data_IF_817433200508
#
_entry.id   IF_817433200508
#
_cell.length_a   1.000
_cell.length_b   1.000
_cell.length_c   1.000
_cell.angle_alpha   90.00
_cell.angle_beta   90.00
_cell.angle_gamma   90.00
#
_symmetry.space_group_name_H-M   'P 1'
#
loop_
_entity.id
_entity.type
_entity.pdbx_description
1 polymer ?
#
# COMPACT_ATOMS: atom_id res chain seq x y z
N UNK A 1 1.32 -3.08 -27.25
CA UNK A 1 -0.17 -3.30 -27.00
C UNK A 1 -0.61 -3.84 -25.57
N UNK A 2 -1.04 -2.93 -24.90
CA UNK A 2 -1.36 -2.62 -22.96
C UNK A 2 -2.86 -3.57 -23.24
N UNK A 3 -3.03 -4.21 -22.72
CA UNK A 3 -4.21 -5.68 -22.44
C UNK A 3 -4.58 -5.93 -20.97
N UNK A 4 -5.65 -6.11 -20.34
CA UNK A 4 -5.62 -7.00 -19.28
C UNK A 4 -5.31 -8.36 -19.14
N UNK A 5 -4.59 -8.79 -18.77
CA UNK A 5 -4.42 -10.48 -18.33
C UNK A 5 -5.43 -11.16 -18.80
N UNK A 6 -5.35 -12.50 -18.87
CA UNK A 6 -6.25 -13.52 -19.24
C UNK A 6 -6.29 -14.02 -17.99
N UNK A 7 -6.82 -15.12 -17.78
CA UNK A 7 -6.56 -16.35 -16.56
C UNK A 7 -5.33 -17.17 -16.46
N UNK A 8 -4.85 -17.62 -18.00
CA UNK A 8 -3.41 -18.41 -17.72
C UNK A 8 -2.75 -17.06 -18.14
N UNK A 9 -2.63 -16.08 -18.40
CA UNK A 9 -1.52 -15.12 -18.61
C UNK A 9 -1.14 -14.46 -16.77
N UNK A 10 -2.16 -14.25 -16.26
CA UNK A 10 -2.25 -13.94 -14.58
C UNK A 10 -1.88 -15.19 -13.59
N UNK A 11 -2.30 -16.12 -14.11
CA UNK A 11 -1.13 -17.53 -13.56
C UNK A 11 0.12 -17.39 -13.92
N UNK A 12 0.64 -17.23 -14.97
CA UNK A 12 2.41 -17.21 -15.18
C UNK A 12 2.97 -15.77 -15.04
N UNK A 13 2.18 -14.70 -15.12
CA UNK A 13 2.86 -13.23 -14.59
C UNK A 13 2.54 -13.72 -12.69
N UNK A 14 1.89 -14.48 -12.26
CA UNK A 14 2.28 -14.69 -10.34
C UNK A 14 3.42 -15.38 -9.87
N UNK A 15 3.60 -16.48 -11.19
CA UNK A 15 5.11 -17.41 -11.27
C UNK A 15 5.87 -16.73 -10.89
N UNK A 16 6.02 -15.75 -12.04
CA UNK A 16 7.38 -14.69 -12.04
C UNK A 16 7.57 -13.88 -10.98
N UNK A 17 6.33 -13.02 -10.54
CA UNK A 17 6.73 -12.08 -9.65
C UNK A 17 6.65 -12.97 -8.02
N UNK A 18 6.60 -14.42 -8.27
CA UNK A 18 6.61 -14.93 -6.52
C UNK A 18 8.35 -15.08 -6.01
N UNK A 19 9.32 -14.87 -6.80
CA UNK A 19 10.85 -14.80 -6.24
C UNK A 19 10.90 -13.97 -5.58
N UNK A 20 10.00 -12.84 -5.81
CA UNK A 20 10.66 -11.01 -5.94
C UNK A 20 9.53 -10.77 -4.42
N UNK A 21 8.16 -11.14 -4.67
CA UNK A 21 7.66 -10.24 -3.72
C UNK A 21 6.53 -11.41 -3.11
N UNK A 22 7.10 -12.91 -2.98
CA UNK A 22 6.75 -14.29 -2.23
C UNK A 22 6.18 -14.04 -0.71
N UNK A 23 7.59 -13.07 -0.37
CA UNK A 23 7.49 -12.72 1.56
C UNK A 23 7.48 -14.50 1.93
N UNK A 24 8.47 -15.08 1.57
CA UNK A 24 8.71 -16.76 2.16
C UNK A 24 7.33 -17.56 2.07
N UNK A 25 6.66 -17.12 1.08
CA UNK A 25 5.29 -18.33 0.35
C UNK A 25 6.06 -19.30 -0.71
N UNK A 26 5.68 -20.36 -0.42
CA UNK A 26 6.09 -21.61 -0.98
C UNK A 26 4.94 -20.95 -2.48
N UNK A 27 5.62 -21.48 -3.83
CA UNK A 27 5.23 -20.98 -5.12
C UNK A 27 3.35 -20.99 -5.29
N UNK A 28 2.76 -21.87 -5.08
CA UNK A 28 1.61 -22.73 -4.95
C UNK A 28 0.83 -21.76 -4.50
N UNK A 29 0.90 -21.86 -2.83
CA UNK A 29 0.56 -20.68 -2.07
C UNK A 29 0.25 -19.81 -2.40
N UNK A 30 1.59 -19.26 -3.18
CA UNK A 30 1.69 -17.76 -3.31
C UNK A 30 0.99 -17.18 -4.65
N UNK A 31 1.11 -18.01 -5.90
CA UNK A 31 -0.24 -18.12 -6.80
C UNK A 31 -1.42 -18.02 -6.66
N UNK A 32 -2.08 -19.06 -5.51
CA UNK A 32 -3.57 -19.25 -5.15
C UNK A 32 -3.78 -18.07 -4.24
N UNK A 33 -2.96 -17.06 -3.41
CA UNK A 33 -3.08 -16.19 -2.45
C UNK A 33 -3.22 -14.66 -3.51
N UNK A 34 -2.78 -14.71 -4.82
CA UNK A 34 -2.87 -13.68 -5.97
C UNK A 34 -3.85 -13.93 -6.75
N UNK A 35 -4.65 -15.01 -7.24
CA UNK A 35 -5.45 -15.27 -7.64
C UNK A 35 -7.01 -14.78 -7.03
N UNK A 36 -6.69 -15.81 -5.49
CA UNK A 36 -8.12 -15.39 -4.80
C UNK A 36 -8.28 -14.06 -4.84
N UNK A 37 -7.51 -12.73 -4.38
CA UNK A 37 -7.25 -11.68 -4.26
C UNK A 37 -7.79 -10.98 -5.62
N UNK A 38 -7.11 -11.31 -7.06
CA UNK A 38 -7.70 -10.57 -8.07
C UNK A 38 -9.12 -11.37 -8.08
N UNK A 39 -9.57 -12.03 -7.94
CA UNK A 39 -10.75 -12.58 -8.36
C UNK A 39 -11.92 -12.03 -6.76
N UNK A 40 -11.73 -11.18 -6.13
CA UNK A 40 -12.14 -11.12 -4.84
C UNK A 40 -12.84 -9.52 -5.60
N UNK A 41 -14.34 -9.44 -4.69
CA UNK A 41 -15.30 -8.15 -5.20
C UNK A 41 -14.42 -7.39 -4.44
N UNK A 42 -13.60 -7.13 -3.95
CA UNK A 42 -12.68 -5.93 -3.66
C UNK A 42 -11.86 -5.05 -4.93
N UNK A 43 -11.39 -6.48 -5.59
CA UNK A 43 -10.36 -6.19 -7.24
C UNK A 43 -10.85 -5.89 -8.00
N UNK A 44 -12.28 -6.73 -8.31
CA UNK A 44 -13.20 -5.97 -9.17
C UNK A 44 -13.54 -4.63 -9.67
N UNK A 45 -13.59 -3.79 -8.27
CA UNK A 45 -14.00 -2.10 -8.32
C UNK A 45 -12.72 -1.77 -8.92
N UNK A 46 -11.37 -1.73 -8.16
CA UNK A 46 -10.36 -0.91 -8.83
C UNK A 46 -9.01 -1.97 -8.69
N UNK A 47 -8.95 -2.79 -9.28
CA UNK A 47 -7.55 -3.67 -9.62
C UNK A 47 -7.62 -4.43 -10.48
N UNK A 48 -6.71 -4.11 -11.68
CA UNK A 48 -6.45 -4.60 -12.71
C UNK A 48 -5.15 -5.55 -12.98
N UNK A 49 -5.04 -5.96 -13.30
CA UNK A 49 -3.74 -6.52 -14.12
C UNK A 49 -3.47 -6.67 -15.33
N UNK A 50 -2.47 -5.47 -15.60
CA UNK A 50 -2.32 -5.46 -17.53
C UNK A 50 -1.35 -5.79 -17.84
N UNK A 51 -0.71 -6.24 -19.16
CA UNK A 51 0.01 -6.89 -19.71
C UNK A 51 0.14 -5.68 -21.11
N UNK A 52 1.86 -5.79 -21.20
CA UNK A 52 2.27 -5.53 -22.15
C UNK A 52 2.93 -6.39 -23.57
N UNK A 53 2.14 -6.63 -24.43
CA UNK A 53 1.90 -7.56 -25.42
C UNK A 53 2.68 -7.20 -27.20
N UNK A 54 3.52 -8.29 -27.22
CA UNK A 54 4.19 -7.66 -28.93
C UNK A 54 3.25 -8.25 -29.64
N UNK A 55 3.35 -7.57 -31.13
CA UNK A 55 2.19 -8.01 -31.87
C UNK A 55 2.16 -9.36 -32.41
N UNK A 56 2.52 -10.14 -31.84
CA UNK A 56 2.35 -11.85 -31.87
C UNK A 56 2.30 -12.45 -30.62
N UNK A 57 1.36 -11.16 -29.68
CA UNK A 57 0.83 -11.62 -28.33
C UNK A 57 1.23 -12.27 -27.29
N UNK A 58 2.90 -12.07 -27.39
CA UNK A 58 3.98 -12.64 -26.83
C UNK A 58 3.87 -11.56 -25.12
N UNK A 59 3.81 -12.06 -23.96
CA UNK A 59 3.78 -10.94 -22.94
C UNK A 59 5.14 -10.39 -22.62
N UNK A 60 5.29 -9.18 -22.75
CA UNK A 60 6.74 -8.55 -22.90
C UNK A 60 6.79 -8.02 -21.36
N UNK A 61 6.32 -7.52 -20.85
CA UNK A 61 5.99 -7.21 -19.33
C UNK A 61 4.68 -6.74 -18.92
N UNK A 62 4.56 -6.91 -17.48
CA UNK A 62 3.08 -6.89 -16.74
C UNK A 62 3.62 -5.89 -15.33
N UNK A 63 2.03 -5.41 -14.99
CA UNK A 63 1.56 -4.53 -13.69
C UNK A 63 1.03 -4.78 -13.11
N UNK A 64 0.63 -4.51 -11.85
CA UNK A 64 -0.65 -4.43 -11.55
C UNK A 64 -1.08 -2.64 -11.53
N UNK A 65 -2.05 -2.36 -11.74
CA UNK A 65 -2.69 -0.70 -11.58
C UNK A 65 -3.83 -1.11 -11.07
N UNK A 66 -4.33 -0.03 -10.57
CA UNK A 66 -5.21 0.62 -9.54
C UNK A 66 -5.61 2.14 -9.60
N UNK A 67 -7.21 1.74 -9.30
CA UNK A 67 -7.90 3.41 -9.68
C UNK A 67 -8.04 3.80 -8.26
N UNK A 68 -7.37 4.69 -7.94
CA UNK A 68 -6.78 4.90 -6.00
C UNK A 68 -7.64 6.63 -5.98
N UNK A 69 -8.25 7.28 -5.27
CA UNK A 69 -8.48 8.47 -4.64
C UNK A 69 -6.96 8.84 -3.58
N UNK A 70 -6.97 10.30 -4.02
CA UNK A 70 -6.06 10.88 -3.02
C UNK A 70 -6.63 12.70 -2.84
N UNK A 71 -5.66 13.22 -2.11
CA UNK A 71 -5.65 15.00 -2.56
C UNK A 71 -4.47 15.10 -2.43
N UNK A 72 -3.92 16.43 -2.75
CA UNK A 72 -3.14 17.01 -2.67
C UNK A 72 -3.15 18.64 -2.38
N UNK A 73 -2.68 19.54 -1.35
CA UNK A 73 -2.98 21.06 -1.55
C UNK A 73 -4.64 20.77 -1.59
N UNK A 74 -5.45 20.57 -0.31
CA UNK A 74 -6.57 20.40 -0.29
C UNK A 74 -7.94 19.88 -1.71
N UNK A 75 -7.12 19.92 -2.59
CA UNK A 75 -7.97 19.22 -3.88
C UNK A 75 -8.19 17.32 -4.47
N UNK A 76 -8.92 17.09 -4.14
CA UNK A 76 -9.38 15.91 -4.54
C UNK A 76 -8.29 15.28 -5.97
N UNK A 77 -7.79 14.24 -5.54
CA UNK A 77 -7.47 13.42 -7.12
C UNK A 77 -7.76 11.92 -7.15
N UNK A 78 -7.90 11.96 -8.44
CA UNK A 78 -8.36 10.69 -9.07
C UNK A 78 -6.66 9.87 -9.95
N UNK A 79 -6.31 8.91 -8.96
CA UNK A 79 -4.82 8.12 -9.24
C UNK A 79 -4.49 7.02 -10.00
N UNK A 80 -3.82 7.07 -10.84
CA UNK A 80 -2.94 5.51 -11.39
C UNK A 80 -2.52 4.68 -10.30
N UNK A 81 -2.78 3.54 -9.15
CA UNK A 81 -1.64 3.26 -8.41
C UNK A 81 -1.24 2.18 -9.52
N UNK A 82 0.48 2.30 -9.49
CA UNK A 82 1.22 1.44 -10.26
C UNK A 82 2.18 0.43 -8.80
N UNK A 83 2.08 -1.25 -9.56
CA UNK A 83 2.36 -1.75 -8.05
C UNK A 83 2.96 -2.87 -8.84
N UNK A 84 4.18 -3.58 -8.27
CA UNK A 84 5.08 -4.97 -9.15
C UNK A 84 5.18 -5.28 -10.38
N UNK A 85 5.71 -4.00 -11.01
CA UNK A 85 6.09 -4.12 -12.46
C UNK A 85 6.88 -5.14 -12.56
N UNK A 86 6.83 -6.16 -13.60
CA UNK A 86 7.62 -7.07 -13.92
C UNK A 86 7.89 -7.19 -15.45
N UNK A 87 9.34 -7.23 -15.60
CA UNK A 87 9.75 -8.11 -17.00
C UNK A 87 10.38 -9.25 -17.14
N UNK A 88 10.14 -10.34 -17.77
CA UNK A 88 11.18 -11.34 -17.98
C UNK A 88 12.71 -11.18 -18.16
N UNK A 89 13.30 -11.76 -17.20
CA UNK A 89 14.72 -11.75 -17.46
C UNK A 89 15.54 -11.08 -18.78
N UNK A 90 15.29 -12.49 -19.77
CA UNK A 90 15.68 -11.89 -21.26
C UNK A 90 14.72 -11.01 -21.82
N UNK A 91 14.29 -10.57 -21.13
CA UNK A 91 13.34 -9.36 -22.19
C UNK A 91 14.03 -7.71 -21.50
N UNK A 92 14.42 -7.67 -20.03
CA UNK A 92 14.87 -6.73 -19.39
C UNK A 92 15.97 -5.84 -20.06
N UNK A 93 16.09 -4.36 -20.35
CA UNK A 93 16.38 -3.25 -20.96
C UNK A 93 16.43 -3.26 -22.25
N UNK A 94 15.20 -3.56 -23.05
CA UNK A 94 14.52 -3.15 -24.15
C UNK A 94 13.41 -2.52 -24.20
N UNK A 95 13.52 -1.87 -22.95
CA UNK A 95 12.32 -0.27 -22.93
C UNK A 95 10.74 -1.04 -22.49
N UNK A 96 10.89 -2.27 -22.65
CA UNK A 96 9.26 -3.10 -22.38
C UNK A 96 8.39 -2.50 -20.98
N UNK A 97 9.04 -2.80 -20.07
CA UNK A 97 8.37 -1.63 -18.80
C UNK A 97 8.13 -0.08 -19.18
N UNK A 98 8.66 0.66 -19.39
CA UNK A 98 8.96 1.85 -19.92
C UNK A 98 7.96 2.12 -20.95
N UNK A 99 7.68 1.09 -21.91
CA UNK A 99 6.41 1.31 -22.73
C UNK A 99 5.28 0.94 -22.09
N UNK A 100 5.01 -0.18 -21.52
CA UNK A 100 4.12 -0.23 -20.91
C UNK A 100 3.08 0.74 -19.59
N UNK A 101 4.15 1.40 -19.16
CA UNK A 101 4.08 1.79 -18.27
C UNK A 101 3.78 3.65 -18.92
N UNK A 102 4.17 4.08 -19.97
CA UNK A 102 3.80 5.13 -20.69
C UNK A 102 2.10 4.82 -21.23
N UNK A 103 2.09 3.68 -21.73
CA UNK A 103 0.66 3.31 -22.11
C UNK A 103 -0.55 3.58 -21.00
N UNK A 104 -0.26 2.73 -20.34
CA UNK A 104 -0.99 2.59 -19.26
C UNK A 104 -1.49 4.00 -18.10
N UNK A 105 -0.53 5.15 -18.32
CA UNK A 105 -0.35 6.67 -17.81
C UNK A 105 -1.70 7.53 -18.97
N UNK A 106 -1.32 7.09 -20.07
CA UNK A 106 -1.86 8.00 -21.01
C UNK A 106 -3.65 7.23 -21.15
N UNK A 107 -3.81 6.15 -20.88
CA UNK A 107 -4.74 5.87 -20.96
C UNK A 107 -5.54 6.21 -19.73
N UNK A 108 -4.96 5.83 -18.51
CA UNK A 108 -5.19 6.70 -17.03
C UNK A 108 -5.88 8.27 -17.21
N UNK A 109 -5.11 8.71 -18.18
CA UNK A 109 -5.08 10.26 -18.27
C UNK A 109 -6.78 10.49 -19.36
N UNK A 110 -6.64 9.61 -20.27
CA UNK A 110 -7.64 9.70 -21.30
C UNK A 110 -8.79 9.55 -20.45
N UNK A 111 -8.99 8.64 -19.24
CA UNK A 111 -10.04 8.42 -18.68
C UNK A 111 -10.49 9.35 -17.24
N UNK A 112 -9.49 10.29 -16.70
CA UNK A 112 -9.28 11.92 -16.38
C UNK A 112 -8.76 11.48 -15.09
N UNK A 113 -7.84 10.88 -14.89
CA UNK A 113 -6.72 10.57 -13.91
C UNK A 113 -5.97 12.07 -14.02
N UNK A 114 -5.50 12.64 -12.17
CA UNK A 114 -4.72 13.77 -12.37
C UNK A 114 -3.03 13.29 -12.38
N UNK A 115 -2.92 12.15 -11.68
CA UNK A 115 -1.66 11.60 -11.56
C UNK A 115 -1.16 10.19 -11.32
N UNK A 116 -0.01 9.72 -11.55
CA UNK A 116 0.12 7.80 -10.99
C UNK A 116 1.14 8.10 -9.88
N UNK A 117 0.82 7.22 -8.68
CA UNK A 117 1.72 6.89 -7.64
C UNK A 117 2.00 5.34 -7.84
N UNK A 118 3.07 5.22 -7.20
CA UNK A 118 3.77 3.80 -6.92
C UNK A 118 4.87 3.62 -5.98
N UNK A 119 5.18 2.81 -5.13
CA UNK A 119 6.07 2.81 -4.63
C UNK A 119 7.41 1.80 -5.13
N UNK A 120 8.73 2.49 -5.10
CA UNK A 120 10.20 1.85 -5.76
C UNK A 120 10.99 0.89 -4.55
N UNK A 121 10.87 0.01 -5.13
CA UNK A 121 11.81 -0.95 -4.49
C UNK A 121 13.03 -1.10 -5.14
N UNK A 122 13.25 -0.15 -6.14
CA UNK A 122 14.87 -0.24 -6.98
C UNK A 122 15.32 1.32 -7.36
N UNK A 123 16.19 1.64 -7.56
CA UNK A 123 16.72 2.64 -7.96
C UNK A 123 15.93 3.69 -8.51
N UNK A 124 15.22 4.77 -7.69
CA UNK A 124 14.29 5.97 -7.91
C UNK A 124 14.60 6.54 -9.40
N UNK A 125 16.00 6.47 -9.55
CA UNK A 125 16.63 7.18 -10.87
C UNK A 125 15.68 6.55 -11.94
N UNK A 126 15.54 5.09 -12.13
CA UNK A 126 14.45 4.51 -13.18
C UNK A 126 13.18 5.35 -13.66
N UNK A 127 12.36 5.21 -12.71
CA UNK A 127 10.95 6.07 -12.29
C UNK A 127 10.92 7.92 -12.93
N UNK A 128 12.27 8.03 -12.23
CA UNK A 128 12.29 9.82 -13.01
C UNK A 128 12.59 9.88 -13.66
N UNK A 129 13.29 9.22 -15.05
CA UNK A 129 12.95 8.99 -16.02
C UNK A 129 11.72 8.88 -16.90
N UNK A 130 11.15 8.35 -16.23
CA UNK A 130 9.45 8.35 -16.55
C UNK A 130 8.78 9.28 -16.32
N UNK A 131 8.79 10.07 -15.51
CA UNK A 131 8.39 11.69 -15.05
C UNK A 131 7.84 11.71 -13.82
N UNK A 132 8.01 10.64 -12.94
CA UNK A 132 7.95 10.60 -11.77
C UNK A 132 9.11 11.60 -10.49
N UNK A 133 8.21 12.09 -9.59
CA UNK A 133 9.15 12.35 -8.74
C UNK A 133 9.12 11.63 -7.49
N UNK A 134 10.15 11.50 -6.28
CA UNK A 134 10.22 10.93 -5.21
C UNK A 134 9.43 12.04 -4.20
N UNK A 135 8.91 11.34 -3.40
CA UNK A 135 8.02 11.70 -2.25
C UNK A 135 9.13 11.65 -0.79
N UNK A 136 8.92 12.50 0.22
CA UNK A 136 9.72 11.99 1.11
C UNK A 136 8.96 11.16 1.91
N UNK A 137 10.30 9.77 2.25
CA UNK A 137 9.72 8.40 2.28
C UNK A 137 10.77 8.26 3.96
N UNK A 138 9.90 8.28 4.88
CA UNK A 138 10.16 8.02 6.07
C UNK A 138 9.71 6.76 6.77
N UNK A 139 10.21 6.05 8.06
CA UNK A 139 9.78 5.40 8.58
C UNK A 139 10.59 5.20 10.51
N UNK A 140 9.71 4.76 10.98
CA UNK A 140 10.22 4.14 12.54
C UNK A 140 10.34 3.01 12.82
N UNK A 141 11.10 2.94 13.57
CA UNK A 141 11.29 1.33 14.47
C UNK A 141 11.25 1.60 16.23
N UNK A 142 9.86 0.84 16.85
CA UNK A 142 9.57 1.10 17.97
C UNK A 142 9.59 0.52 18.57
N UNK A 143 10.30 0.33 20.12
CA UNK A 143 10.52 -0.86 20.84
C UNK A 143 9.26 -0.97 21.66
N UNK A 144 8.77 -1.70 22.28
CA UNK A 144 7.84 -2.43 22.84
C UNK A 144 7.70 -1.14 24.27
N UNK A 145 9.01 -1.13 24.76
CA UNK A 145 9.05 -0.24 26.05
C UNK A 145 8.97 1.49 25.63
N UNK A 146 9.34 1.64 24.56
CA UNK A 146 8.88 2.92 24.37
C UNK A 146 7.11 3.24 24.28
N UNK A 147 6.26 2.69 24.59
CA UNK A 147 4.78 2.11 24.33
C UNK A 147 4.22 2.50 25.31
N UNK A 148 3.12 2.96 25.52
CA UNK A 148 2.62 3.20 27.20
C UNK A 148 2.04 1.68 27.66
N UNK A 149 1.12 2.18 28.73
CA UNK A 149 1.13 0.84 29.15
C UNK A 149 -0.71 1.81 30.19
N UNK A 150 -1.15 0.94 29.19
CA UNK A 150 -3.06 1.70 29.44
C UNK A 150 -3.82 0.16 29.46
N UNK A 151 -4.96 0.27 29.94
CA UNK A 151 -6.07 -0.28 29.36
C UNK A 151 -7.36 0.19 28.55
N UNK A 152 -8.02 -0.49 28.38
CA UNK A 152 -9.30 0.10 27.62
C UNK A 152 -8.98 0.51 26.02
N UNK A 153 -8.42 -0.72 25.54
CA UNK A 153 -8.47 -0.97 24.38
C UNK A 153 -9.21 -2.88 23.74
N UNK A 154 -9.56 -3.01 22.84
CA UNK A 154 -9.97 -4.69 22.50
C UNK A 154 -9.61 -4.76 21.11
N UNK A 155 -9.18 -6.20 20.72
CA UNK A 155 -9.07 -6.43 19.15
C UNK A 155 -10.36 -5.92 17.88
N UNK A 156 -10.13 -5.61 17.16
CA UNK A 156 -11.16 -5.18 16.23
C UNK A 156 -12.18 -6.04 15.03
N UNK A 157 -13.05 -6.45 15.44
CA UNK A 157 -13.75 -7.23 14.25
C UNK A 157 -14.65 -6.50 13.35
N UNK A 158 -15.19 -7.40 12.27
CA UNK A 158 -15.81 -6.93 10.92
C UNK A 158 -16.86 -6.01 11.56
N UNK A 159 -17.59 -5.64 12.32
CA UNK A 159 -18.29 -4.17 12.71
C UNK A 159 -17.47 -3.27 12.77
N UNK A 160 -16.09 -3.39 12.91
CA UNK A 160 -15.79 -1.80 13.47
C UNK A 160 -15.52 -1.19 12.31
N UNK A 161 -15.49 -1.56 10.68
CA UNK A 161 -14.56 -1.11 10.19
C UNK A 161 -15.22 0.18 9.50
N UNK A 162 -16.54 0.68 9.76
CA UNK A 162 -17.36 1.91 8.76
C UNK A 162 -16.08 2.88 10.18
N UNK A 163 -16.20 2.61 11.18
CA UNK A 163 -16.38 3.35 12.44
C UNK A 163 -14.29 4.10 12.15
N UNK A 164 -13.53 2.89 12.13
CA UNK A 164 -12.55 2.59 11.69
C UNK A 164 -12.19 3.48 10.45
N UNK A 165 -12.45 3.13 9.58
CA UNK A 165 -12.55 3.58 7.73
C UNK A 165 -12.78 5.58 8.27
N UNK A 166 -13.77 5.95 9.28
CA UNK A 166 -14.46 7.48 9.30
C UNK A 166 -12.79 7.84 10.27
N UNK A 167 -12.39 7.17 11.33
CA UNK A 167 -11.50 7.90 12.31
C UNK A 167 -10.10 8.22 11.32
N UNK A 168 -10.19 7.23 10.13
CA UNK A 168 -8.67 7.34 9.26
C UNK A 168 -8.75 8.34 8.43
N UNK A 169 -10.13 8.68 7.68
CA UNK A 169 -10.67 9.37 6.79
C UNK A 169 -10.12 10.82 7.50
N UNK A 170 -10.99 11.14 9.02
CA UNK A 170 -10.34 12.50 9.36
C UNK A 170 -9.32 12.67 9.67
N UNK A 171 -8.24 11.52 10.18
CA UNK A 171 -7.21 11.82 10.81
C UNK A 171 -5.98 12.00 9.42
N UNK A 172 -6.29 12.16 8.15
CA UNK A 172 -5.89 12.20 6.97
C UNK A 172 -6.10 13.32 6.49
N UNK A 173 -7.02 14.79 7.32
CA UNK A 173 -7.38 16.09 6.32
C UNK A 173 -6.09 17.11 6.96
N UNK A 174 -5.07 16.44 6.31
CA UNK A 174 -3.48 17.15 5.70
C UNK A 174 -4.09 18.52 4.38
N UNK A 175 -4.56 19.27 4.57
CA UNK A 175 -4.44 20.31 3.44
C UNK A 175 -3.24 20.49 2.65
N UNK A 176 -1.98 20.43 3.17
CA UNK A 176 -1.12 20.65 1.86
C UNK A 176 -0.22 19.52 1.44
N UNK A 177 -0.87 18.05 2.04
CA UNK A 177 0.48 17.07 1.61
C UNK A 177 -0.67 16.05 0.79
N UNK A 178 0.80 15.27 -0.40
CA UNK A 178 -0.03 14.24 -1.20
C UNK A 178 -0.19 13.14 -0.54
N UNK A 179 -1.51 12.84 -0.22
CA UNK A 179 -2.14 11.90 0.35
C UNK A 179 -3.19 10.55 -0.19
N UNK A 180 -3.06 9.37 -0.49
CA UNK A 180 -4.15 8.46 -0.54
C UNK A 180 -5.21 8.43 -0.19
N UNK A 181 -6.75 8.87 0.10
CA UNK A 181 -7.66 8.76 0.62
C UNK A 181 -8.18 7.14 1.23
N UNK A 182 -8.59 7.35 2.62
CA UNK A 182 -9.21 6.69 3.13
C UNK A 182 -10.87 5.80 3.07
N UNK A 183 -11.14 5.49 1.86
CA UNK A 183 -12.45 5.63 1.34
C UNK A 183 -13.02 3.92 2.11
N UNK A 184 -13.79 3.26 2.41
CA UNK A 184 -14.31 1.84 2.61
C UNK A 184 -13.61 1.14 1.54
N UNK A 185 -13.52 1.42 0.24
CA UNK A 185 -12.49 0.39 -0.37
C UNK A 185 -11.41 0.22 -0.26
N UNK A 186 -10.27 0.73 0.65
CA UNK A 186 -9.22 0.63 1.00
C UNK A 186 -8.80 -0.07 2.06
N UNK A 187 -10.19 0.07 3.13
CA UNK A 187 -9.67 -1.10 4.23
C UNK A 187 -10.15 -2.13 3.89
N UNK A 188 -11.54 -2.37 3.12
CA UNK A 188 -11.75 -3.96 2.58
C UNK A 188 -10.58 -4.45 1.80
N UNK A 189 -10.23 -3.58 0.73
CA UNK A 189 -9.16 -4.51 0.28
C UNK A 189 -7.86 -4.94 0.72
N UNK A 190 -7.26 -3.91 1.75
CA UNK A 190 -6.19 -4.63 2.55
C UNK A 190 -7.19 -5.76 3.79
N UNK A 191 -7.71 -5.34 4.11
CA UNK A 191 -8.49 -6.58 5.08
C UNK A 191 -8.81 -7.42 4.01
N UNK A 192 -9.37 -7.94 2.69
CA UNK A 192 -8.85 -8.93 1.83
C UNK A 192 -7.40 -9.43 1.78
N UNK A 193 -6.54 -8.50 1.50
CA UNK A 193 -5.59 -9.40 1.41
C UNK A 193 -4.82 -9.67 2.70
N UNK A 194 -4.90 -9.42 4.03
CA UNK A 194 -4.17 -9.94 5.05
C UNK A 194 -5.16 -11.20 5.66
N UNK A 195 -6.07 -11.02 4.73
CA UNK A 195 -6.99 -12.57 5.39
C UNK A 195 -6.88 -13.62 4.01
N UNK A 196 -6.06 -13.46 3.25
CA UNK A 196 -5.89 -14.16 2.07
C UNK A 196 -4.37 -14.52 2.21
N UNK A 197 -3.65 -13.90 2.70
CA UNK A 197 -2.45 -13.86 3.32
C UNK A 197 -2.29 -14.56 4.20
N UNK A 198 -3.39 -14.47 5.53
CA UNK A 198 -3.15 -15.37 6.71
C UNK A 198 -3.64 -16.70 6.26
N UNK A 199 -4.54 -17.30 5.09
CA UNK A 199 -5.00 -18.39 4.74
C UNK A 199 -3.49 -18.70 4.06
N UNK A 200 -3.11 -18.55 2.90
CA UNK A 200 -1.65 -18.64 2.40
C UNK A 200 -0.64 -19.57 2.91
N UNK A 201 -0.59 -18.74 4.49
CA UNK A 201 0.00 -19.09 5.39
C UNK A 201 0.07 -20.54 6.04
N UNK A 202 -1.61 -20.60 5.91
CA UNK A 202 -2.18 -22.07 6.59
C UNK A 202 -2.73 -21.49 8.30
N UNK A 203 -2.48 -19.99 8.52
CA UNK A 203 -3.53 -19.29 9.74
C UNK A 203 -4.60 -18.92 9.97
N UNK A 204 -5.14 -19.14 10.91
CA UNK A 204 -6.93 -18.42 10.92
C UNK A 204 -7.35 -17.00 10.72
N UNK A 205 -7.85 -16.61 11.02
CA UNK A 205 -8.23 -15.37 11.29
C UNK A 205 -7.29 -14.72 11.69
N UNK A 206 -6.74 -13.89 10.91
CA UNK A 206 -5.88 -12.92 11.41
C UNK A 206 -6.31 -12.14 12.42
N UNK A 207 -5.67 -11.31 13.46
CA UNK A 207 -6.24 -10.18 14.05
C UNK A 207 -5.77 -9.44 13.59
N UNK A 208 -5.99 -8.35 12.74
CA UNK A 208 -5.81 -7.40 11.81
C UNK A 208 -5.66 -6.13 12.59
N UNK A 209 -6.36 -5.88 14.07
CA UNK A 209 -6.59 -4.40 14.34
C UNK A 209 -6.67 -4.05 16.09
N UNK A 210 -6.81 -2.80 16.33
CA UNK A 210 -7.55 -2.48 17.25
C UNK A 210 -8.38 -1.76 17.04
N UNK A 211 -9.30 -1.73 18.26
CA UNK A 211 -10.22 -0.03 18.78
C UNK A 211 -10.20 0.21 20.09
N UNK A 212 -10.35 1.10 20.47
CA UNK A 212 -10.50 1.58 21.67
C UNK A 212 -11.81 3.16 21.68
N UNK A 213 -12.17 3.35 22.80
CA UNK A 213 -12.72 4.87 22.75
C UNK A 213 -11.98 5.65 21.77
N UNK A 214 -12.58 6.33 20.74
CA UNK A 214 -12.44 7.21 20.11
C UNK A 214 -11.02 6.81 18.90
N UNK A 215 -10.23 5.79 19.21
CA UNK A 215 -9.19 5.55 18.52
C UNK A 215 -9.57 4.04 17.75
N UNK A 216 -8.44 3.60 16.46
CA UNK A 216 -8.39 2.91 15.93
C UNK A 216 -6.81 2.27 15.28
N UNK A 217 -6.30 1.43 15.16
CA UNK A 217 -5.36 0.91 14.72
C UNK A 217 -5.53 -0.49 14.04
N UNK A 218 -4.85 -0.44 12.46
CA UNK A 218 -4.79 -1.33 11.36
C UNK A 218 -3.29 -2.10 11.57
N UNK A 219 -2.85 -3.32 11.74
CA UNK A 219 -1.71 -4.34 11.88
C UNK A 219 -1.86 -4.95 11.31
N UNK A 220 -0.14 -5.61 10.90
CA UNK A 220 0.07 -6.94 10.32
C UNK A 220 1.07 -7.19 10.77
N UNK A 221 1.23 -8.41 11.28
CA UNK A 221 2.12 -9.43 11.80
C UNK A 221 3.12 -10.01 10.69
N UNK A 222 4.59 -9.75 10.87
CA UNK A 222 5.90 -9.71 10.07
C UNK A 222 6.10 -10.74 11.03
N UNK A 223 7.56 -11.07 10.24
CA UNK A 223 8.38 -12.35 10.84
C UNK A 223 9.22 -11.65 11.94
N UNK A 224 9.45 -10.99 12.61
CA UNK A 224 10.47 -10.19 13.38
C UNK A 224 9.57 -8.69 13.94
N UNK A 225 8.61 -8.55 13.39
CA UNK A 225 8.32 -7.08 13.71
C UNK A 225 6.40 -7.12 13.53
N UNK A 226 5.58 -6.22 13.99
CA UNK A 226 4.49 -5.95 14.68
C UNK A 226 4.53 -5.02 13.49
N UNK A 227 3.62 -4.59 12.39
CA UNK A 227 3.63 -3.53 11.29
C UNK A 227 2.59 -2.73 11.57
N UNK A 228 2.58 -1.44 11.92
CA UNK A 228 1.37 -0.55 11.98
C UNK A 228 1.00 0.05 10.60
N UNK A 229 -0.19 -0.51 10.02
CA UNK A 229 -0.37 0.11 8.80
C UNK A 229 -0.73 1.69 8.93
N UNK A 230 -2.16 1.72 9.60
CA UNK A 230 -2.60 3.43 9.85
C UNK A 230 -3.03 3.17 11.58
N UNK A 231 -2.87 4.40 11.98
CA UNK A 231 -3.85 4.61 13.35
C UNK A 231 -4.17 5.99 13.12
N UNK A 232 -5.26 6.29 14.13
CA UNK A 232 -6.09 7.41 14.21
C UNK A 232 -6.58 7.20 15.42
N UNK A 233 -6.53 8.63 16.06
CA UNK A 233 -7.26 9.26 17.51
C UNK A 233 -8.35 10.55 17.36
N UNK A 234 -8.74 10.63 18.47
CA UNK A 234 -9.66 12.32 18.71
C UNK A 234 -8.87 12.39 19.95
N UNK A 235 -8.58 12.15 20.51
CA UNK A 235 -7.64 12.82 21.88
C UNK A 235 -6.48 11.84 22.27
N UNK A 236 -5.42 12.43 23.12
CA UNK A 236 -4.27 12.03 23.78
C UNK A 236 -4.15 10.86 24.61
N UNK A 237 -5.73 10.96 25.45
CA UNK A 237 -6.31 9.61 26.27
C UNK A 237 -6.33 8.16 25.67
N UNK A 238 -7.27 8.82 24.10
CA UNK A 238 -7.33 7.31 22.79
C UNK A 238 -6.01 7.12 22.45
N UNK A 239 -5.27 7.94 21.97
CA UNK A 239 -3.83 7.56 21.41
C UNK A 239 -3.17 6.47 22.59
N UNK A 240 -3.13 7.21 23.81
CA UNK A 240 -2.40 6.38 24.65
C UNK A 240 -2.97 4.61 24.53
N UNK A 241 -3.96 4.61 25.21
CA UNK A 241 -5.16 2.97 24.80
C UNK A 241 -4.63 3.00 23.34
N UNK A 242 -4.63 3.05 22.63
CA UNK A 242 -4.53 1.53 21.30
C UNK A 242 -3.05 1.74 20.94
N UNK A 243 -1.94 2.67 21.43
CA UNK A 243 -0.60 2.24 21.35
C UNK A 243 -0.09 1.30 22.81
N UNK A 244 -1.02 1.68 23.60
CA UNK A 244 -1.11 0.13 24.52
C UNK A 244 -1.30 -0.99 24.43
N UNK A 245 -2.28 -1.13 23.38
CA UNK A 245 -2.72 -2.04 22.80
C UNK A 245 -1.72 -2.55 21.69
N UNK A 246 -1.36 -2.07 20.84
CA UNK A 246 0.31 -2.33 19.76
C UNK A 246 1.31 -2.85 21.06
N UNK A 247 1.42 -2.37 21.80
CA UNK A 247 2.19 -2.38 22.69
C UNK A 247 2.27 -4.39 23.41
N UNK A 248 0.33 -4.54 23.83
CA UNK A 248 0.60 -5.86 24.03
C UNK A 248 0.22 -7.10 22.98
N UNK A 249 -0.05 -6.55 21.81
CA UNK A 249 0.11 -7.46 20.80
C UNK A 249 1.61 -7.64 20.21
N UNK A 250 2.46 -7.12 20.71
CA UNK A 250 3.88 -6.95 20.29
C UNK A 250 4.14 -8.31 21.34
N UNK A 251 4.07 -8.08 22.43
CA UNK A 251 4.66 -9.02 23.84
C UNK A 251 3.60 -10.38 23.50
N UNK A 252 2.58 -10.53 23.05
CA UNK A 252 1.83 -11.80 22.79
C UNK A 252 2.12 -12.59 21.87
N UNK A 253 3.08 -11.72 20.74
CA UNK A 253 3.06 -12.24 19.74
C UNK A 253 4.65 -12.65 19.00
N UNK A 254 5.48 -12.31 20.32
CA UNK A 254 6.91 -11.88 21.27
C UNK A 254 7.60 -11.11 19.42
N UNK A 255 6.90 -10.12 19.16
CA UNK A 255 7.57 -9.19 18.40
C UNK A 255 8.31 -7.97 19.15
N UNK A 256 9.77 -7.80 19.14
CA UNK A 256 10.17 -6.86 19.76
C UNK A 256 10.21 -5.38 19.54
N UNK A 257 9.77 -4.74 17.82
CA UNK A 257 10.13 -4.03 17.18
C UNK A 257 8.34 -3.53 16.69
N UNK A 258 8.21 -2.36 16.65
CA UNK A 258 6.78 -1.86 15.87
C UNK A 258 8.13 -1.35 14.90
N UNK A 259 6.69 -1.30 13.65
CA UNK A 259 7.32 -0.94 12.30
C UNK A 259 6.23 0.25 11.74
N UNK A 260 6.95 1.58 11.41
CA UNK A 260 5.33 2.06 10.90
C UNK A 260 5.94 3.31 9.85
N UNK A 261 5.45 3.61 9.01
CA UNK A 261 5.68 5.16 8.52
C UNK A 261 5.17 6.09 8.68
N UNK A 262 5.85 7.25 9.60
CA UNK A 262 4.91 8.41 10.15
C UNK A 262 4.13 9.11 9.08
N UNK A 263 3.02 9.20 9.18
CA UNK A 263 1.52 9.47 8.50
C UNK A 263 0.94 10.09 9.57
N UNK A 264 -0.08 11.45 9.27
CA UNK A 264 -1.07 12.07 9.74
C UNK A 264 -0.37 12.27 11.34
N UNK A 265 -1.32 11.85 12.35
CA UNK A 265 -0.89 12.07 13.67
C UNK A 265 -0.01 11.00 14.55
N UNK A 266 1.02 10.27 13.50
CA UNK A 266 1.67 9.26 13.98
C UNK A 266 3.18 10.02 13.59
N UNK A 267 3.27 11.19 13.02
CA UNK A 267 4.84 11.95 12.89
C UNK A 267 5.08 12.41 13.95
N UNK A 268 6.27 12.77 13.94
CA UNK A 268 6.80 13.20 15.14
C UNK A 268 6.28 12.68 16.26
N UNK A 269 5.76 11.43 16.65
CA UNK A 269 5.72 10.63 17.76
C UNK A 269 6.63 9.97 18.39
N UNK A 270 7.59 9.67 17.27
CA UNK A 270 8.66 8.56 17.21
C UNK A 270 10.10 9.37 16.70
N UNK A 271 11.36 8.31 16.81
CA UNK A 271 12.39 9.22 15.75
C UNK A 271 11.93 7.94 14.26
N UNK A 272 12.32 9.40 13.75
CA UNK A 272 12.31 9.16 12.05
C UNK A 272 13.61 8.64 11.58
N UNK A 273 13.77 7.82 10.70
CA UNK A 273 15.00 7.56 9.82
C UNK A 273 14.35 7.67 8.15
N UNK A 274 15.17 7.71 7.32
CA UNK A 274 14.85 7.59 6.58
C UNK A 274 14.99 6.86 5.52
N UNK A 275 13.78 6.22 4.65
CA UNK A 275 13.58 5.21 4.38
C UNK A 275 14.11 4.87 2.66
N UNK A 276 14.72 3.63 2.75
CA UNK A 276 16.09 3.16 1.03
C UNK A 276 14.79 2.16 0.66
N UNK A 277 13.71 1.83 0.61
CA UNK A 277 12.74 0.70 -0.12
C UNK A 277 11.42 1.42 0.21
N UNK A 278 10.57 0.86 -0.70
CA UNK A 278 9.51 1.66 -1.11
C UNK A 278 9.43 2.99 -1.03
N UNK A 279 10.20 3.73 -1.98
CA UNK A 279 10.19 4.67 -2.08
C UNK A 279 8.66 5.27 -2.82
N UNK A 280 8.16 6.01 -1.89
CA UNK A 280 6.92 7.25 -2.29
C UNK A 280 7.32 7.73 -3.77
N UNK A 281 6.48 7.65 -4.98
CA UNK A 281 6.70 8.49 -6.33
C UNK A 281 5.92 9.03 -7.00
N UNK A 282 5.16 10.01 -7.19
CA UNK A 282 4.19 10.48 -8.34
C UNK A 282 4.62 11.19 -9.28
N UNK A 283 4.17 11.30 -10.70
CA UNK A 283 3.88 11.52 -12.02
C UNK A 283 2.52 12.08 -12.14
N UNK A 284 2.60 13.69 -12.63
CA UNK A 284 1.63 14.44 -12.74
C UNK A 284 0.71 13.77 -14.32
N UNK A 285 -0.28 13.30 -14.45
CA UNK A 285 -1.19 12.82 -16.00
C UNK A 285 -2.00 14.62 -16.13
N UNK A 286 -2.22 14.78 -15.53
CA UNK A 286 -2.89 16.07 -15.89
C UNK A 286 -2.08 17.87 -15.46
N UNK A 287 -1.92 18.61 -16.32
CA UNK A 287 -1.07 19.95 -16.39
C UNK A 287 -1.13 20.78 -14.87
N UNK A 288 -2.47 20.61 -14.93
CA UNK A 288 -3.01 21.11 -13.31
C UNK A 288 -2.78 20.60 -11.86
N UNK A 289 -2.35 19.43 -11.99
CA UNK A 289 -2.20 18.36 -10.94
C UNK A 289 -1.38 19.09 -9.60
N UNK A 290 -2.27 19.39 -8.96
CA UNK A 290 -1.33 19.89 -7.76
C UNK A 290 -0.41 19.37 -6.87
N UNK A 291 0.97 18.49 -7.13
CA UNK A 291 1.56 17.50 -6.84
C UNK A 291 2.54 18.50 -6.13
N UNK A 292 3.37 17.47 -5.06
CA UNK A 292 4.75 17.79 -4.08
C UNK A 292 5.83 18.40 -5.19
N UNK A 293 6.75 18.98 -5.16
CA UNK A 293 8.27 18.53 -6.10
C UNK A 293 8.99 17.46 -5.38
N UNK A 294 10.08 17.14 -6.38
CA UNK A 294 10.96 16.14 -6.04
C UNK A 294 11.38 16.70 -4.08
N UNK A 295 11.46 15.24 -3.69
CA UNK A 295 11.27 15.02 -2.18
C UNK A 295 10.54 16.05 -1.24
N UNK A 296 9.39 16.50 -1.64
CA UNK A 296 8.17 17.11 -1.36
C UNK A 296 7.41 16.22 -0.32
N UNK A 297 6.68 17.01 0.86
CA UNK A 297 5.47 16.08 1.48
C UNK A 297 4.61 15.19 1.18
N UNK A 298 4.76 13.97 1.67
CA UNK A 298 3.82 13.06 1.58
C UNK A 298 3.36 12.25 2.87
N UNK A 299 1.81 12.08 2.87
CA UNK A 299 1.15 11.34 4.07
C UNK A 299 0.59 10.25 3.94
N UNK A 300 2.17 9.42 3.43
CA UNK A 300 1.87 8.00 3.36
C UNK A 300 2.21 7.01 4.28
N UNK A 301 1.39 6.51 4.77
CA UNK A 301 1.14 5.41 6.00
C UNK A 301 1.61 3.79 5.32
N UNK A 302 2.45 2.60 5.99
CA UNK A 302 2.12 1.32 5.63
C UNK A 302 1.19 0.79 4.99
N UNK A 303 -0.42 1.12 5.19
CA UNK A 303 -1.79 0.80 4.57
C UNK A 303 -0.95 1.18 2.80
N UNK A 304 -0.71 1.99 2.59
CA UNK A 304 -0.77 2.45 1.01
C UNK A 304 0.11 1.97 0.49
N UNK A 305 1.05 0.97 1.03
CA UNK A 305 1.96 0.25 0.52
C UNK A 305 1.16 -0.69 -0.49
N UNK A 306 0.80 -0.88 -1.91
CA UNK A 306 0.48 -1.65 -2.53
C UNK A 306 0.87 -2.81 -3.40
#
# INVERSE_FOLDING_TARGET
>A
MLRELTGEERAEYFHCIQPIWGGGLEETRFVAFQRRLADSPESRERYRLLGWFSPKGKLLSAMKAYHLAGSCAGRPLRLLGVGAVFTPAELRRRGHAAEMLKAAMDESRASGSHAAVLFSDIDAGYYVRLGFRALESRECTVEAAQLPRRAGYRPAFAGDEEEMTSLFAAARNSDQRFALARDGWTLRFQLRRLRELARARGAGEPEWGLVADGAAAMVRFGRDTLDLLEAAWTSDAARDRVLAGLRDCMQRAGRPRLRLWPAAQLRGLFAESERTSAIAMVAPLAADAPLPEQGGPGELALLDHI
#
